data_IF_107920574792
#
_entry.id   IF_107920574792
#
_cell.length_a   1.000
_cell.length_b   1.000
_cell.length_c   1.000
_cell.angle_alpha   90.00
_cell.angle_beta   90.00
_cell.angle_gamma   90.00
#
_symmetry.space_group_name_H-M   'P 1'
#
loop_
_entity.id
_entity.type
_entity.pdbx_description
1 polymer ?
#
# COMPACT_ATOMS: atom_id res chain seq x y z
N UNK A 1 37.56 -11.73 27.46
CA UNK A 1 36.03 -11.34 27.09
C UNK A 1 35.08 -11.92 26.93
N UNK A 2 34.14 -12.29 27.91
CA UNK A 2 33.24 -12.67 28.07
C UNK A 2 32.46 -13.39 27.67
N UNK A 3 32.35 -14.72 27.29
CA UNK A 3 31.44 -16.01 26.14
C UNK A 3 30.40 -15.77 26.20
N UNK A 4 30.18 -15.14 27.61
CA UNK A 4 28.44 -14.56 27.72
C UNK A 4 28.14 -13.33 26.84
N UNK A 5 29.37 -12.44 26.66
CA UNK A 5 28.73 -11.15 25.94
C UNK A 5 28.99 -11.61 24.46
N UNK A 6 29.54 -12.49 24.40
CA UNK A 6 29.54 -13.13 22.79
C UNK A 6 28.01 -13.62 22.70
N UNK A 7 27.65 -14.55 23.33
CA UNK A 7 26.28 -15.27 23.53
C UNK A 7 24.77 -14.35 23.16
N UNK A 8 25.57 -13.06 24.08
CA UNK A 8 24.39 -12.46 24.26
C UNK A 8 24.04 -11.15 22.84
N UNK A 9 25.47 -11.24 22.07
CA UNK A 9 25.54 -9.98 20.74
C UNK A 9 25.07 -11.00 19.80
N UNK A 10 25.40 -12.31 19.54
CA UNK A 10 24.91 -13.76 18.66
C UNK A 10 23.66 -13.40 18.85
N UNK A 11 23.17 -13.45 19.99
CA UNK A 11 21.07 -13.76 20.35
C UNK A 11 20.41 -12.68 19.89
N UNK A 12 21.45 -11.33 20.03
CA UNK A 12 20.89 -9.77 19.70
C UNK A 12 20.92 -9.95 18.00
N UNK A 13 21.99 -10.28 17.44
CA UNK A 13 22.06 -10.52 16.29
C UNK A 13 21.26 -11.23 15.21
N UNK A 14 20.70 -12.34 16.27
CA UNK A 14 20.02 -13.54 15.65
C UNK A 14 18.25 -13.04 15.58
N UNK A 15 17.95 -12.30 16.74
CA UNK A 15 16.70 -11.58 16.95
C UNK A 15 16.97 -10.40 16.43
N UNK A 16 17.52 -9.84 15.56
CA UNK A 16 17.41 -8.70 14.63
C UNK A 16 17.16 -9.07 12.99
N UNK A 17 17.74 -10.79 12.92
CA UNK A 17 17.87 -11.18 11.82
C UNK A 17 16.60 -11.61 11.62
N UNK A 18 15.63 -12.21 12.36
CA UNK A 18 14.29 -12.36 12.24
C UNK A 18 12.96 -11.42 11.90
N UNK A 19 13.36 -10.10 11.69
CA UNK A 19 12.25 -9.60 10.68
C UNK A 19 11.87 -10.39 10.46
N UNK A 20 10.60 -11.09 10.54
CA UNK A 20 10.05 -12.15 9.38
C UNK A 20 9.83 -11.53 7.76
N UNK A 21 10.36 -12.41 7.44
CA UNK A 21 10.23 -12.22 5.60
C UNK A 21 8.75 -11.92 5.33
N UNK A 22 7.99 -11.97 5.86
CA UNK A 22 6.33 -11.78 5.43
C UNK A 22 6.31 -10.08 6.19
N UNK A 23 7.23 -9.83 5.95
CA UNK A 23 7.42 -7.85 6.10
C UNK A 23 7.07 -7.92 4.42
N UNK A 24 5.99 -7.23 3.84
CA UNK A 24 6.01 -6.53 3.22
C UNK A 24 5.51 -7.32 1.81
N UNK A 25 4.85 -9.15 1.88
CA UNK A 25 4.36 -9.46 0.50
C UNK A 25 2.73 -8.52 0.81
N UNK A 26 2.47 -7.70 -0.14
CA UNK A 26 1.12 -7.10 0.48
C UNK A 26 0.18 -7.94 -0.33
N UNK A 27 0.75 -8.92 -1.38
CA UNK A 27 -0.06 -10.10 -2.25
C UNK A 27 -0.21 -11.01 -1.28
N UNK A 28 0.39 -11.37 -0.07
CA UNK A 28 0.18 -12.72 0.97
C UNK A 28 -1.72 -12.54 1.46
N UNK A 29 -1.74 -14.00 1.68
CA UNK A 29 -3.72 -14.17 1.88
C UNK A 29 -2.85 -14.37 3.52
N UNK A 30 -3.67 -13.83 4.27
CA UNK A 30 -3.75 -13.71 5.86
C UNK A 30 -4.57 -14.96 6.35
N UNK A 31 -4.21 -15.57 7.31
CA UNK A 31 -5.31 -16.49 7.87
C UNK A 31 -6.32 -15.70 8.62
N UNK A 32 -6.58 -14.74 8.78
CA UNK A 32 -7.38 -13.61 9.49
C UNK A 32 -6.56 -12.30 9.58
N UNK A 33 -8.00 -11.30 10.14
CA UNK A 33 -8.10 -10.28 10.40
C UNK A 33 -6.89 -9.43 10.88
N UNK A 34 -6.57 -9.94 12.22
CA UNK A 34 -5.50 -10.11 13.02
C UNK A 34 -4.27 -10.19 12.51
N UNK A 35 -4.17 -10.73 12.24
CA UNK A 35 -2.60 -11.77 10.70
C UNK A 35 -2.44 -11.17 10.25
N UNK A 36 -3.51 -9.99 9.67
CA UNK A 36 -3.20 -9.15 8.59
C UNK A 36 -2.94 -8.01 9.33
N UNK A 37 -3.44 -7.50 10.36
CA UNK A 37 -3.37 -6.38 10.98
C UNK A 37 -1.83 -6.42 11.56
N UNK A 38 -1.47 -7.55 12.41
CA UNK A 38 -0.01 -7.53 13.18
C UNK A 38 0.71 -7.69 11.75
N UNK A 39 1.07 -7.74 10.53
CA UNK A 39 1.65 -7.93 9.32
C UNK A 39 2.04 -6.23 8.65
N UNK A 40 0.83 -5.71 9.23
CA UNK A 40 0.73 -4.43 8.58
C UNK A 40 1.35 -3.07 9.80
N UNK A 41 1.38 -3.89 10.68
CA UNK A 41 1.91 -2.66 12.01
C UNK A 41 2.83 -2.06 11.78
N UNK A 42 4.14 -2.32 11.22
CA UNK A 42 5.05 -1.88 10.99
C UNK A 42 5.17 -0.51 9.79
N UNK A 43 3.95 -0.85 9.00
CA UNK A 43 4.08 0.23 7.99
C UNK A 43 3.12 1.28 8.71
N UNK A 44 2.16 0.61 9.46
CA UNK A 44 1.37 1.51 10.33
C UNK A 44 2.02 2.69 10.62
N UNK A 45 3.32 2.24 11.47
CA UNK A 45 4.02 2.63 12.49
C UNK A 45 4.83 3.66 11.49
N UNK A 46 5.02 3.36 10.71
CA UNK A 46 6.31 4.38 9.70
C UNK A 46 4.94 5.37 9.36
N UNK A 47 4.02 5.07 8.89
CA UNK A 47 3.10 6.41 8.26
C UNK A 47 2.92 7.18 9.45
N UNK A 48 2.63 6.95 10.85
CA UNK A 48 2.00 7.63 11.79
C UNK A 48 3.19 8.42 12.28
N UNK A 49 4.35 8.06 12.45
CA UNK A 49 6.23 8.68 12.36
C UNK A 49 6.23 9.11 11.31
N UNK A 50 5.81 9.49 10.07
CA UNK A 50 5.84 10.39 9.17
C UNK A 50 4.61 10.20 8.40
N UNK A 51 3.88 11.25 8.86
CA UNK A 51 2.37 11.24 8.29
C UNK A 51 2.31 12.06 6.58
N UNK A 52 3.62 12.15 6.22
CA UNK A 52 4.23 12.78 4.47
C UNK A 52 5.00 11.43 3.81
N UNK A 53 5.20 10.17 4.96
CA UNK A 53 6.02 9.27 3.71
C UNK A 53 4.78 8.94 2.58
N UNK A 54 5.23 9.37 1.38
CA UNK A 54 4.05 8.94 0.30
C UNK A 54 3.77 7.44 0.43
N UNK A 55 5.22 6.69 0.53
CA UNK A 55 5.47 5.57 -0.33
C UNK A 55 4.53 4.55 0.76
N UNK A 56 4.95 4.85 2.52
CA UNK A 56 4.23 3.98 3.93
C UNK A 56 3.00 4.15 3.61
N UNK A 57 2.64 5.49 3.01
CA UNK A 57 1.07 5.35 2.56
C UNK A 57 0.02 4.37 1.18
N UNK A 58 1.30 5.04 0.04
CA UNK A 58 1.05 3.99 -0.85
C UNK A 58 0.81 2.58 -0.96
N UNK A 59 2.32 1.98 0.23
CA UNK A 59 1.96 0.21 0.38
C UNK A 59 0.75 0.04 1.66
N UNK A 60 0.43 1.10 2.32
CA UNK A 60 -0.61 1.12 2.84
C UNK A 60 -1.92 0.41 1.94
N UNK A 61 -2.45 1.23 1.23
CA UNK A 61 -3.33 1.37 0.65
C UNK A 61 -3.04 -0.16 -0.62
N UNK A 62 -1.95 -0.26 -1.21
CA UNK A 62 -1.66 -1.27 -1.67
C UNK A 62 -2.37 -2.62 -0.87
N UNK A 63 -2.14 -2.45 0.33
CA UNK A 63 -2.49 -3.51 1.05
C UNK A 63 -3.84 -3.90 1.66
N UNK A 64 -4.46 -2.90 1.75
CA UNK A 64 -5.97 -2.71 2.14
C UNK A 64 -6.73 -3.25 0.62
N UNK A 65 -6.48 -2.79 -0.77
CA UNK A 65 -7.21 -2.99 -1.74
C UNK A 65 -6.96 -4.40 -2.31
N UNK A 66 -5.72 -4.90 -1.69
CA UNK A 66 -5.01 -6.66 -1.98
C UNK A 66 -6.22 -7.49 -1.20
N UNK A 67 -5.94 -7.26 0.06
CA UNK A 67 -7.10 -7.74 0.87
C UNK A 67 -8.61 -7.75 0.23
N UNK A 68 -8.86 -6.11 -0.07
CA UNK A 68 -10.34 -6.04 -0.61
C UNK A 68 -10.66 -7.14 -1.79
N UNK A 69 -9.69 -7.50 -2.75
CA UNK A 69 -9.99 -7.93 -3.66
C UNK A 69 -9.50 -9.59 -3.49
N UNK A 70 -9.23 -10.14 -2.66
CA UNK A 70 -9.14 -11.13 -2.32
C UNK A 70 -10.44 -11.83 -1.53
N UNK A 71 -11.31 -10.59 -0.78
CA UNK A 71 -12.52 -10.90 -0.26
C UNK A 71 -13.72 -10.64 -1.05
N UNK A 72 -13.44 -10.23 -2.57
CA UNK A 72 -14.08 -9.85 -3.61
C UNK A 72 -14.56 -11.39 -4.20
N UNK A 73 -13.22 -12.17 -4.58
CA UNK A 73 -13.28 -13.58 -4.75
C UNK A 73 -13.42 -14.48 -4.07
N UNK A 74 -13.58 -14.47 -2.46
CA UNK A 74 -13.99 -15.31 -1.24
C UNK A 74 -12.89 -15.72 -1.06
N UNK A 75 -11.32 -15.31 -1.07
CA UNK A 75 -10.12 -16.01 -0.92
C UNK A 75 -10.03 -15.73 1.04
N UNK A 76 -10.71 -14.71 1.23
CA UNK A 76 -11.06 -13.95 2.83
C UNK A 76 -12.09 -13.89 2.98
N UNK A 77 -12.66 -13.97 4.40
CA UNK A 77 -13.81 -13.94 4.88
C UNK A 77 -13.63 -12.19 5.11
N UNK A 78 -12.82 -11.27 5.38
CA UNK A 78 -12.86 -10.32 6.26
C UNK A 78 -12.31 -9.17 4.90
N UNK A 79 -11.95 -7.98 5.37
CA UNK A 79 -11.69 -6.88 4.22
C UNK A 79 -13.17 -6.23 3.36
N UNK A 80 -14.08 -6.57 3.18
CA UNK A 80 -15.18 -5.98 2.93
C UNK A 80 -15.16 -4.46 2.46
N UNK A 81 -14.89 -3.98 3.66
CA UNK A 81 -15.00 -2.45 3.11
C UNK A 81 -13.48 -1.47 3.02
N UNK A 82 -12.60 -2.47 2.75
CA UNK A 82 -11.05 -1.87 2.83
C UNK A 82 -10.66 -1.46 1.45
N UNK A 83 -11.40 -1.31 0.46
CA UNK A 83 -11.40 -0.37 -0.14
C UNK A 83 -11.60 1.24 -0.41
N UNK A 84 -12.23 1.64 0.81
CA UNK A 84 -12.39 2.78 1.42
C UNK A 84 -10.77 3.47 2.37
N UNK A 85 -10.42 2.37 2.83
CA UNK A 85 -9.62 2.27 3.50
C UNK A 85 -8.10 2.62 2.31
N UNK A 86 -7.88 1.91 1.45
CA UNK A 86 -7.15 2.00 0.25
C UNK A 86 -7.50 3.27 -0.03
N UNK A 87 -8.49 3.92 -0.44
CA UNK A 87 -8.52 5.02 -1.39
C UNK A 87 -8.01 5.93 -0.80
N UNK A 88 -8.68 5.86 0.84
CA UNK A 88 -7.86 6.98 1.95
C UNK A 88 -6.60 7.16 1.81
N UNK A 89 -6.09 6.04 2.09
CA UNK A 89 -4.48 6.35 2.09
C UNK A 89 -3.44 6.41 0.33
N UNK A 90 -4.45 6.03 -0.84
CA UNK A 90 -3.80 6.51 -2.00
C UNK A 90 -4.44 8.13 -2.21
N UNK A 91 -5.06 8.68 -2.23
CA UNK A 91 -5.25 10.12 -1.66
C UNK A 91 -4.17 10.59 -0.55
N UNK A 92 -3.77 10.05 0.64
CA UNK A 92 -2.90 10.17 1.16
C UNK A 92 -1.66 10.70 1.08
N UNK A 93 -1.04 9.25 -0.20
CA UNK A 93 0.12 9.59 -0.64
C UNK A 93 0.08 10.16 -1.90
N UNK A 94 -0.80 10.73 -2.41
CA UNK A 94 -1.52 11.72 -3.33
C UNK A 94 -0.73 13.56 -2.81
N UNK A 95 -1.38 13.39 -1.68
CA UNK A 95 -1.16 14.52 -0.73
C UNK A 95 0.28 15.15 -0.12
N UNK A 96 0.61 13.90 -0.12
CA UNK A 96 2.38 13.92 0.44
C UNK A 96 3.06 14.05 -0.62
N UNK A 97 2.37 13.20 -1.82
CA UNK A 97 4.06 13.63 -3.11
C UNK A 97 2.87 13.95 -4.28
N UNK A 98 2.23 14.91 -4.69
CA UNK A 98 1.55 15.57 -5.78
C UNK A 98 2.44 14.99 -6.75
N UNK A 99 1.41 13.75 -8.01
CA UNK A 99 2.00 13.33 -9.03
C UNK A 99 3.05 11.97 -8.90
N UNK A 100 2.85 11.17 -7.53
CA UNK A 100 3.08 10.03 -7.28
C UNK A 100 2.40 9.27 -8.12
N UNK A 101 3.12 8.38 -9.09
CA UNK A 101 2.37 7.57 -10.04
C UNK A 101 1.38 6.36 -9.50
N UNK A 102 2.35 5.90 -9.14
CA UNK A 102 1.69 4.34 -8.55
C UNK A 102 0.48 4.66 -7.68
N UNK A 103 0.25 5.18 -6.89
CA UNK A 103 -0.68 6.30 -6.32
C UNK A 103 -1.92 6.86 -7.13
N UNK A 104 -1.52 7.10 -8.08
CA UNK A 104 -2.37 7.75 -9.39
C UNK A 104 -3.36 6.41 -9.99
N UNK A 105 -2.33 5.70 -10.56
CA UNK A 105 -2.69 4.46 -10.85
C UNK A 105 -3.43 3.45 -10.07
N UNK A 106 -3.02 3.13 -8.84
CA UNK A 106 -3.80 2.60 -8.23
C UNK A 106 -5.08 2.86 -7.82
N UNK A 107 -5.15 4.02 -7.88
CA UNK A 107 -6.52 4.47 -7.29
C UNK A 107 -7.53 4.79 -8.34
N UNK A 108 -6.86 5.30 -9.61
CA UNK A 108 -7.91 4.97 -10.85
C UNK A 108 -8.36 3.44 -10.87
N UNK A 109 -7.58 2.31 -10.52
CA UNK A 109 -7.49 0.98 -10.72
C UNK A 109 -8.88 0.95 -9.84
N UNK A 110 -8.68 1.35 -8.51
CA UNK A 110 -9.49 0.65 -7.67
C UNK A 110 -11.26 1.88 -7.83
N UNK A 111 -10.99 3.13 -8.15
CA UNK A 111 -12.37 3.65 -8.44
C UNK A 111 -13.23 2.83 -9.73
N UNK A 112 -12.55 2.52 -11.15
CA UNK A 112 -12.79 1.44 -12.09
C UNK A 112 -13.46 0.64 -11.72
N UNK A 113 -13.13 -0.54 -10.65
CA UNK A 113 -13.59 -1.84 -10.23
C UNK A 113 -14.85 -1.36 -9.11
N UNK A 114 -14.87 -0.36 -8.34
CA UNK A 114 -16.24 -0.07 -7.75
C UNK A 114 -17.02 0.49 -8.77
N UNK A 115 -17.01 0.77 -10.20
CA UNK A 115 -17.61 1.66 -10.85
C UNK A 115 -17.84 2.96 -11.01
N UNK A 116 -17.18 3.66 -10.13
CA UNK A 116 -17.11 4.86 -9.78
C UNK A 116 -15.92 5.33 -11.23
N UNK A 117 -16.68 5.19 -12.62
CA UNK A 117 -16.34 5.82 -13.59
C UNK A 117 -16.02 7.32 -13.87
N UNK A 118 -16.51 8.22 -13.55
CA UNK A 118 -16.52 9.61 -13.22
C UNK A 118 -15.26 9.88 -12.68
N UNK A 119 -15.19 9.52 -11.25
CA UNK A 119 -13.71 10.08 -10.30
C UNK A 119 -12.59 8.82 -11.14
N UNK A 120 -12.65 7.94 -11.61
CA UNK A 120 -11.38 7.49 -12.35
C UNK A 120 -10.98 8.24 -13.55
N UNK A 121 -11.77 8.48 -14.45
CA UNK A 121 -11.90 9.79 -15.01
C UNK A 121 -10.81 11.23 -15.04
N UNK A 122 -11.65 11.30 -13.96
CA UNK A 122 -10.74 12.58 -13.30
C UNK A 122 -9.72 12.69 -13.24
N UNK A 123 -9.16 11.25 -13.11
CA UNK A 123 -7.02 10.82 -12.76
C UNK A 123 -6.48 10.64 -14.20
N UNK A 124 -7.12 10.35 -14.94
CA UNK A 124 -6.65 9.93 -16.64
C UNK A 124 -5.98 11.27 -17.03
N UNK A 125 -6.18 12.54 -17.18
CA UNK A 125 -5.78 14.06 -17.18
C UNK A 125 -4.34 13.89 -16.22
N UNK A 126 -4.19 13.58 -15.22
CA UNK A 126 -3.05 13.32 -14.08
C UNK A 126 -2.04 12.73 -15.15
N UNK A 127 -2.47 11.32 -14.81
CA UNK A 127 -1.81 10.44 -15.55
C UNK A 127 -1.30 10.33 -16.97
N UNK A 128 -1.93 10.57 -17.90
CA UNK A 128 -1.36 11.14 -18.76
C UNK A 128 -0.19 12.23 -18.88
N UNK A 129 -0.48 12.98 -18.16
CA UNK A 129 0.56 13.99 -18.30
C UNK A 129 2.07 13.59 -17.68
N UNK A 130 2.16 12.69 -17.12
CA UNK A 130 3.15 11.99 -16.04
C UNK A 130 3.42 10.67 -17.05
N UNK A 131 2.77 10.20 -18.04
CA UNK A 131 3.69 8.90 -18.76
C UNK A 131 3.23 9.27 -20.25
N UNK A 132 3.13 10.47 -20.51
CA UNK A 132 3.02 10.34 -22.26
C UNK A 132 4.01 11.81 -22.27
N UNK A 133 5.00 11.57 -23.38
CA UNK A 133 5.86 12.91 -23.55
C UNK A 133 4.98 14.19 -24.40
N UNK A 134 5.56 15.09 -23.60
CA UNK A 134 5.14 16.41 -23.88
C UNK A 134 4.69 16.48 -25.83
N UNK A 135 3.40 16.15 -26.10
CA UNK A 135 2.94 16.90 -27.73
C UNK A 135 2.35 15.59 -28.05
N UNK A 136 1.80 14.55 -27.36
CA UNK A 136 1.09 13.63 -27.49
C UNK A 136 -0.51 13.40 -27.04
N UNK A 137 -0.54 14.36 -25.98
CA UNK A 137 -1.94 14.37 -25.43
C UNK A 137 -3.20 14.28 -26.29
N UNK A 138 -4.12 13.76 -26.15
CA UNK A 138 -5.22 13.65 -27.45
C UNK A 138 -5.74 14.54 -27.14
N UNK A 139 -6.34 15.45 -27.78
CA UNK A 139 -7.01 15.97 -27.73
C UNK A 139 -8.69 15.38 -27.29
N UNK A 140 -8.96 15.38 -26.65
CA UNK A 140 -10.43 14.99 -26.53
C UNK A 140 -11.68 16.12 -26.96
N UNK A 141 -11.94 15.60 -27.84
CA UNK A 141 -12.99 15.90 -29.08
C UNK A 141 -14.47 15.88 -28.20
#
# INVERSE_FOLDING_TARGET
MDRKLALVAVLAVLTACAAPAAARDLSAVYPSEGAFAAALAPLREAAERNPRDAEARYRLGLAYFAVWRQYEVGLVAYGRDYHRVAEAEFRAALRASPGHLGSLLALYTLLRLRGDWSGAEALLAEVSRLTLPRGEVPAVR
#
